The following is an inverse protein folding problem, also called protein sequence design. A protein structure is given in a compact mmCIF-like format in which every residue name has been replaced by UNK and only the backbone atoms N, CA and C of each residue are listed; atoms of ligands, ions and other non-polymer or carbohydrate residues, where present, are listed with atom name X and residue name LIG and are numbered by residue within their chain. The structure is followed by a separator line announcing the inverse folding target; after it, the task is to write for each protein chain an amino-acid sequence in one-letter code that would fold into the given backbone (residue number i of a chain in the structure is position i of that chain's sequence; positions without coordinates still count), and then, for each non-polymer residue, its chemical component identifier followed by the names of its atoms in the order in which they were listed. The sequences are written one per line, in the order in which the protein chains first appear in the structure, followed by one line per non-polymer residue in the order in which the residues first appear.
data_IF_470602955395
#
_entry.id   IF_470602955395
#
_cell.length_a   1.000
_cell.length_b   1.000
_cell.length_c   1.000
_cell.angle_alpha   90.00
_cell.angle_beta   90.00
_cell.angle_gamma   90.00
#
_symmetry.space_group_name_H-M   'P 1'
#
loop_
_entity.id
_entity.type
_entity.pdbx_description
1 polymer ?
#
# COMPACT_ATOMS: atom_id res chain seq x y z
N UNK A 1 8.47 -21.90 -47.59
CA UNK A 1 7.81 -22.40 -47.82
C UNK A 1 6.40 -21.99 -48.15
N UNK A 2 5.44 -21.96 -49.15
CA UNK A 2 4.46 -21.47 -48.75
C UNK A 2 3.62 -22.50 -48.82
N UNK A 3 2.44 -22.58 -47.51
CA UNK A 3 1.55 -24.07 -47.23
C UNK A 3 -0.09 -23.47 -46.99
N UNK A 4 -1.12 -23.95 -47.38
CA UNK A 4 -2.18 -23.84 -46.94
C UNK A 4 -2.68 -24.65 -45.91
N UNK A 5 -2.42 -26.31 -45.47
CA UNK A 5 -2.78 -26.73 -44.89
C UNK A 5 -1.72 -28.09 -44.08
N UNK A 6 -0.86 -27.40 -43.99
CA UNK A 6 0.22 -27.97 -43.14
C UNK A 6 1.36 -27.26 -43.15
N UNK A 7 2.79 -27.79 -42.25
CA UNK A 7 3.68 -26.82 -41.74
C UNK A 7 4.69 -26.63 -43.16
N UNK A 8 4.97 -25.20 -43.35
CA UNK A 8 5.30 -24.21 -44.62
C UNK A 8 6.64 -25.32 -44.52
N UNK A 9 7.58 -24.64 -43.80
CA UNK A 9 9.08 -25.03 -43.51
C UNK A 9 9.54 -25.85 -42.11
N UNK A 10 10.08 -26.56 -41.93
CA UNK A 10 10.62 -27.16 -40.67
C UNK A 10 12.34 -27.15 -40.59
N UNK A 11 12.77 -26.24 -39.27
CA UNK A 11 14.34 -26.59 -39.04
C UNK A 11 14.22 -27.30 -38.27
N UNK A 12 14.97 -28.53 -38.10
CA UNK A 12 15.69 -29.61 -37.00
C UNK A 12 17.11 -29.31 -37.12
N UNK A 13 17.82 -29.07 -35.64
CA UNK A 13 19.11 -29.23 -35.24
C UNK A 13 19.23 -30.19 -34.16
N UNK A 14 19.97 -30.96 -33.36
CA UNK A 14 20.18 -31.17 -32.80
C UNK A 14 21.58 -30.74 -31.53
N UNK A 15 22.43 -29.94 -32.12
CA UNK A 15 23.62 -29.05 -31.75
C UNK A 15 23.44 -27.58 -32.06
N UNK A 16 22.26 -26.87 -32.76
CA UNK A 16 22.49 -26.13 -32.99
C UNK A 16 21.23 -25.36 -33.35
N UNK A 17 21.36 -24.27 -33.99
CA UNK A 17 20.09 -23.77 -34.47
C UNK A 17 19.32 -24.33 -35.33
N UNK A 18 18.05 -24.60 -34.70
CA UNK A 18 17.06 -25.28 -35.93
C UNK A 18 16.62 -24.40 -37.21
N UNK A 19 17.10 -23.26 -36.90
CA UNK A 19 16.42 -22.12 -37.88
C UNK A 19 16.87 -20.55 -37.34
N UNK A 20 17.76 -20.05 -38.04
CA UNK A 20 18.59 -18.54 -37.79
C UNK A 20 18.10 -17.84 -38.83
N UNK A 21 17.55 -16.86 -37.99
CA UNK A 21 16.62 -15.73 -39.13
C UNK A 21 17.90 -14.24 -38.67
N UNK A 22 18.74 -13.55 -39.54
CA UNK A 22 19.29 -12.29 -38.94
C UNK A 22 19.18 -11.21 -39.59
N UNK A 23 18.50 -9.71 -39.63
CA UNK A 23 18.92 -8.93 -40.49
C UNK A 23 19.09 -7.92 -39.10
N UNK A 24 19.72 -6.45 -40.04
CA UNK A 24 20.67 -5.23 -39.43
C UNK A 24 19.68 -3.96 -39.63
N UNK A 25 18.55 -4.25 -40.41
CA UNK A 25 17.95 -2.65 -40.33
C UNK A 25 16.42 -3.25 -40.06
N UNK A 26 15.71 -4.26 -39.81
CA UNK A 26 14.49 -4.83 -39.42
C UNK A 26 14.48 -6.02 -38.69
N UNK A 27 13.25 -6.69 -38.63
CA UNK A 27 13.44 -8.50 -38.08
C UNK A 27 13.95 -9.41 -38.68
N UNK A 28 15.15 -9.56 -37.91
CA UNK A 28 15.29 -11.15 -38.45
C UNK A 28 14.67 -12.24 -38.57
N UNK A 29 13.31 -12.33 -37.63
CA UNK A 29 12.16 -13.31 -37.76
C UNK A 29 11.28 -12.36 -37.68
N UNK A 30 9.97 -12.15 -38.46
CA UNK A 30 8.71 -11.56 -38.12
C UNK A 30 7.61 -13.02 -37.85
N UNK A 31 7.05 -12.95 -36.63
CA UNK A 31 6.00 -13.64 -36.35
C UNK A 31 4.81 -13.10 -36.70
N UNK A 32 3.91 -13.47 -37.03
CA UNK A 32 1.99 -12.39 -37.26
C UNK A 32 0.96 -14.30 -37.39
N UNK A 33 0.22 -14.18 -37.04
CA UNK A 33 -0.94 -14.82 -36.80
C UNK A 33 -2.72 -13.88 -36.11
N UNK A 34 -3.82 -14.31 -36.93
CA UNK A 34 -4.88 -13.71 -36.63
C UNK A 34 -5.34 -14.20 -35.52
N UNK A 35 -5.27 -15.65 -35.65
CA UNK A 35 -6.29 -16.51 -34.70
C UNK A 35 -5.37 -17.29 -33.65
N UNK A 36 -4.07 -17.51 -33.62
CA UNK A 36 -3.13 -18.01 -32.69
C UNK A 36 -2.07 -17.33 -32.36
N UNK A 37 -0.54 -18.20 -31.84
CA UNK A 37 0.30 -17.70 -32.08
C UNK A 37 1.33 -16.72 -32.95
N UNK A 38 1.83 -15.53 -33.29
CA UNK A 38 2.28 -15.25 -34.25
C UNK A 38 3.75 -16.32 -33.91
N UNK A 39 4.48 -15.97 -32.92
CA UNK A 39 5.73 -16.60 -32.50
C UNK A 39 5.46 -17.80 -31.08
N UNK A 40 5.31 -18.64 -31.05
CA UNK A 40 5.28 -19.79 -29.77
C UNK A 40 6.72 -20.95 -29.79
N UNK A 41 7.00 -19.97 -28.25
CA UNK A 41 8.37 -20.44 -27.84
C UNK A 41 8.43 -21.45 -26.42
N UNK A 42 8.97 -23.01 -26.97
CA UNK A 42 8.51 -23.91 -25.66
C UNK A 42 10.07 -24.76 -25.41
N UNK A 43 10.13 -24.38 -23.97
CA UNK A 43 11.63 -24.85 -24.00
C UNK A 43 10.98 -25.61 -22.15
N UNK A 44 11.90 -27.02 -22.26
CA UNK A 44 11.37 -27.90 -20.92
C UNK A 44 12.45 -27.54 -20.08
N UNK A 45 14.07 -27.61 -20.47
CA UNK A 45 15.66 -27.00 -19.75
C UNK A 45 15.79 -25.79 -19.06
N UNK A 46 15.29 -25.09 -20.26
CA UNK A 46 15.27 -23.32 -20.41
C UNK A 46 14.18 -22.62 -20.75
N UNK A 47 14.71 -20.95 -21.13
CA UNK A 47 13.80 -20.40 -21.55
C UNK A 47 13.23 -20.91 -23.12
N UNK A 48 12.06 -20.94 -22.77
CA UNK A 48 11.01 -20.97 -24.14
C UNK A 48 11.23 -20.23 -24.98
N UNK A 49 11.62 -18.97 -24.37
CA UNK A 49 11.69 -17.29 -25.55
C UNK A 49 12.86 -16.60 -24.41
N UNK A 50 14.03 -15.91 -25.19
CA UNK A 50 15.14 -15.12 -24.53
C UNK A 50 15.27 -13.62 -25.29
N UNK A 51 14.76 -13.19 -24.80
CA UNK A 51 14.98 -11.72 -25.58
C UNK A 51 16.15 -10.93 -24.71
N UNK A 52 16.95 -10.13 -25.52
CA UNK A 52 18.28 -9.79 -25.24
C UNK A 52 18.37 -8.21 -25.84
N UNK A 53 18.83 -7.30 -25.21
CA UNK A 53 18.61 -5.47 -25.78
C UNK A 53 19.79 -4.56 -24.76
N UNK A 54 20.48 -4.18 -25.38
CA UNK A 54 21.55 -3.33 -24.58
C UNK A 54 21.27 -2.10 -24.50
N UNK A 55 20.35 -1.70 -25.36
CA UNK A 55 19.70 0.06 -25.69
C UNK A 55 18.07 0.55 -25.50
N UNK A 56 17.46 -0.79 -25.19
CA UNK A 56 15.83 -0.67 -25.34
C UNK A 56 15.54 -1.98 -24.75
N UNK A 57 14.35 -2.19 -24.44
CA UNK A 57 13.63 -3.29 -24.24
C UNK A 57 14.32 -5.08 -24.49
N UNK A 58 14.41 -6.04 -24.09
CA UNK A 58 15.11 -6.89 -24.60
C UNK A 58 13.23 -7.91 -25.12
N UNK A 59 11.93 -7.35 -24.28
CA UNK A 59 11.06 -7.92 -24.69
C UNK A 59 10.30 -6.98 -24.56
N UNK A 60 9.31 -6.51 -25.20
CA UNK A 60 8.22 -5.47 -25.26
C UNK A 60 6.87 -5.79 -26.03
N UNK A 61 5.88 -6.25 -25.02
CA UNK A 61 4.47 -6.33 -25.42
C UNK A 61 3.76 -4.94 -25.19
N UNK A 62 2.31 -5.25 -25.99
CA UNK A 62 1.29 -4.54 -26.23
C UNK A 62 -0.29 -5.16 -26.68
N UNK A 63 -0.71 -4.54 -25.99
CA UNK A 63 -2.25 -5.27 -26.11
C UNK A 63 -3.29 -3.90 -25.32
N UNK A 64 -4.60 -3.85 -26.38
CA UNK A 64 -5.61 -2.90 -26.07
C UNK A 64 -6.62 -3.52 -25.04
N UNK A 65 -6.75 -5.03 -24.66
CA UNK A 65 -7.88 -5.55 -24.50
C UNK A 65 -7.56 -6.49 -23.89
N UNK A 66 -6.54 -6.90 -22.79
CA UNK A 66 -6.08 -8.27 -22.20
C UNK A 66 -4.51 -7.90 -21.81
N UNK A 67 -4.26 -8.78 -21.04
CA UNK A 67 -2.61 -8.22 -20.47
C UNK A 67 -1.92 -8.32 -21.64
N UNK A 68 -1.15 -7.37 -21.70
CA UNK A 68 0.45 -7.45 -22.66
C UNK A 68 1.39 -8.31 -22.52
N UNK A 69 1.41 -8.55 -21.52
CA UNK A 69 2.58 -9.75 -20.67
C UNK A 69 1.41 -10.57 -19.43
N UNK A 70 1.50 -11.81 -19.49
CA UNK A 70 1.09 -12.62 -18.65
C UNK A 70 2.33 -13.33 -17.94
N UNK A 71 2.51 -13.78 -16.75
CA UNK A 71 3.38 -14.62 -16.14
C UNK A 71 2.50 -15.73 -15.06
N UNK A 72 2.76 -16.57 -15.25
CA UNK A 72 2.41 -17.77 -14.72
C UNK A 72 3.18 -18.68 -14.15
N UNK A 73 2.99 -19.41 -13.02
CA UNK A 73 4.00 -20.31 -11.78
C UNK A 73 3.40 -20.76 -11.04
N UNK A 74 3.38 -22.31 -11.11
CA UNK A 74 2.64 -23.15 -10.10
C UNK A 74 3.66 -23.41 -8.85
N UNK A 75 4.69 -23.28 -8.98
CA UNK A 75 5.65 -23.52 -7.46
C UNK A 75 6.83 -22.96 -7.26
N UNK A 76 6.92 -21.71 -8.25
CA UNK A 76 8.05 -20.95 -8.22
C UNK A 76 7.51 -19.75 -8.34
N UNK A 77 8.73 -18.66 -8.49
CA UNK A 77 8.42 -17.22 -9.24
C UNK A 77 7.52 -16.86 -10.13
N UNK A 78 6.38 -16.05 -10.36
CA UNK A 78 5.65 -15.85 -11.72
C UNK A 78 6.04 -14.76 -12.64
N UNK A 79 6.49 -14.02 -11.80
CA UNK A 79 7.36 -12.31 -12.57
C UNK A 79 8.72 -12.17 -11.86
N UNK A 80 9.96 -11.63 -11.73
CA UNK A 80 10.52 -11.58 -11.22
C UNK A 80 11.81 -10.13 -11.74
N UNK A 81 11.61 -8.73 -11.60
CA UNK A 81 12.06 -7.99 -11.69
C UNK A 81 13.56 -7.42 -10.77
N UNK A 82 15.16 -7.61 -11.57
CA UNK A 82 15.79 -7.45 -10.94
C UNK A 82 16.59 -6.19 -11.54
N UNK A 83 16.95 -5.26 -10.57
CA UNK A 83 18.32 -4.27 -11.46
C UNK A 83 18.74 -3.33 -10.13
N UNK A 84 20.38 -3.31 -10.77
CA UNK A 84 21.28 -2.72 -9.81
C UNK A 84 21.07 -1.70 -9.73
N UNK A 85 20.65 -0.47 -10.46
CA UNK A 85 20.55 0.62 -10.72
C UNK A 85 19.21 1.83 -10.56
N UNK A 86 18.36 0.97 -10.56
CA UNK A 86 17.19 1.70 -11.24
C UNK A 86 16.18 0.78 -10.96
N UNK A 87 14.43 1.24 -10.72
CA UNK A 87 13.62 0.29 -10.22
C UNK A 87 13.50 -0.94 -10.80
N UNK A 88 13.74 -1.98 -10.39
CA UNK A 88 13.67 -3.52 -10.41
C UNK A 88 12.19 -4.17 -11.18
N UNK A 89 11.08 -3.17 -10.55
CA UNK A 89 9.57 -3.76 -11.65
C UNK A 89 8.72 -2.25 -11.15
N UNK A 90 8.15 -1.90 -11.69
CA UNK A 90 7.22 -0.43 -11.82
C UNK A 90 6.28 -0.95 -12.42
N UNK A 91 4.83 -0.32 -11.92
CA UNK A 91 3.68 -0.73 -11.82
C UNK A 91 3.07 0.92 -12.26
N UNK A 92 1.76 1.07 -12.72
CA UNK A 92 1.26 2.05 -12.71
C UNK A 92 -0.13 1.97 -13.42
N UNK A 93 -0.85 3.10 -13.11
CA UNK A 93 -2.28 2.85 -13.69
C UNK A 93 -3.07 3.75 -13.13
N UNK A 94 -3.55 4.56 -14.63
CA UNK A 94 -4.26 5.67 -14.32
C UNK A 94 -5.82 5.52 -13.31
N UNK A 95 -6.79 4.71 -13.32
CA UNK A 95 -7.56 4.04 -12.83
C UNK A 95 -7.52 2.76 -11.78
N UNK A 96 -6.76 2.14 -11.80
CA UNK A 96 -6.56 0.75 -10.69
C UNK A 96 -5.37 1.21 -9.98
N UNK A 97 -5.14 -0.08 -9.29
CA UNK A 97 -3.90 -0.12 -8.97
C UNK A 97 -3.01 -0.27 -9.70
N UNK A 98 -1.57 0.47 -9.41
CA UNK A 98 -0.32 0.18 -9.89
C UNK A 98 0.26 -0.98 -10.09
N UNK A 99 0.28 -1.81 -8.79
CA UNK A 99 0.70 -2.93 -8.32
C UNK A 99 -0.60 -3.68 -7.47
N UNK A 100 -1.23 -5.01 -7.70
CA UNK A 100 -2.15 -5.82 -6.89
C UNK A 100 -1.51 -6.79 -6.30
N UNK A 101 -1.10 -6.85 -5.26
CA UNK A 101 -0.76 -7.89 -4.29
C UNK A 101 -2.00 -8.77 -3.68
N UNK A 102 -1.88 -10.06 -3.87
CA UNK A 102 -2.72 -10.80 -2.88
C UNK A 102 -2.77 -12.31 -2.99
N UNK A 103 -2.74 -12.89 -1.86
CA UNK A 103 -2.05 -13.97 -0.85
C UNK A 103 -3.17 -15.08 -0.18
N UNK A 104 -4.20 -15.77 -0.45
CA UNK A 104 -4.89 -17.04 -0.06
C UNK A 104 -4.14 -17.31 1.51
N UNK A 105 -3.16 -16.76 1.76
CA UNK A 105 -2.23 -17.42 3.18
C UNK A 105 -2.34 -16.55 4.72
N UNK A 106 -4.01 -16.50 5.40
CA UNK A 106 -3.75 -15.79 6.66
C UNK A 106 -2.30 -15.56 7.04
N UNK A 107 -1.02 -16.37 6.84
CA UNK A 107 0.32 -15.99 7.64
C UNK A 107 1.30 -15.10 6.92
N UNK A 108 0.85 -14.85 5.39
CA UNK A 108 1.79 -14.08 4.81
C UNK A 108 1.46 -12.46 4.43
N UNK A 109 1.68 -11.94 4.21
CA UNK A 109 2.02 -10.17 3.60
C UNK A 109 1.69 -11.17 2.05
N UNK A 110 0.39 -9.96 1.83
CA UNK A 110 0.40 -9.31 0.30
C UNK A 110 1.56 -9.01 -0.52
N UNK A 111 2.24 -8.05 0.44
CA UNK A 111 3.61 -7.22 0.16
C UNK A 111 4.15 -7.49 1.06
N UNK A 112 5.47 -8.11 0.91
CA UNK A 112 6.79 -7.97 1.45
C UNK A 112 7.81 -7.50 1.38
N UNK A 113 8.84 -6.29 2.23
CA UNK A 113 9.28 -6.05 1.91
C UNK A 113 10.87 -6.31 2.60
N UNK A 114 11.58 -6.37 2.25
CA UNK A 114 12.72 -6.85 2.90
C UNK A 114 14.52 -6.01 2.31
N UNK A 115 14.65 -5.43 3.17
CA UNK A 115 16.09 -4.61 2.64
C UNK A 115 17.20 -4.92 4.07
N UNK A 116 18.30 -4.77 3.82
CA UNK A 116 19.91 -5.08 4.80
C UNK A 116 20.02 -3.77 5.18
N UNK A 117 19.47 -2.55 4.72
CA UNK A 117 19.56 -1.59 5.68
C UNK A 117 18.05 -0.87 6.05
N UNK A 118 17.24 -2.02 6.50
CA UNK A 118 16.25 -1.75 7.12
C UNK A 118 15.01 -1.39 6.12
N UNK A 119 13.86 -1.56 6.65
CA UNK A 119 12.27 -1.51 5.26
C UNK A 119 11.84 0.04 5.39
N UNK A 120 11.86 0.93 4.59
CA UNK A 120 11.59 2.36 4.15
C UNK A 120 10.21 2.28 3.51
N UNK A 121 9.14 2.21 4.40
CA UNK A 121 7.66 3.21 3.86
C UNK A 121 7.39 4.39 3.69
N UNK A 122 7.81 5.23 2.67
CA UNK A 122 7.83 6.86 2.79
C UNK A 122 6.54 7.25 2.18
N UNK A 123 6.06 8.54 2.44
CA UNK A 123 4.81 9.20 1.78
C UNK A 123 5.52 10.29 2.06
N UNK A 124 5.07 11.19 0.91
CA UNK A 124 5.90 12.56 0.76
C UNK A 124 4.91 13.31 1.45
N UNK A 125 5.69 14.01 2.17
CA UNK A 125 5.20 14.77 3.23
C UNK A 125 6.29 16.22 3.43
N UNK A 126 6.40 17.35 2.34
CA UNK A 126 6.85 18.55 2.15
C UNK A 126 6.02 19.91 2.62
N UNK A 127 6.66 20.40 3.31
CA UNK A 127 5.78 21.82 3.48
C UNK A 127 5.18 22.15 1.86
N UNK A 128 6.23 22.46 1.19
CA UNK A 128 5.91 22.75 0.03
C UNK A 128 5.31 22.09 -1.15
N UNK A 129 4.78 21.31 -0.51
CA UNK A 129 3.78 20.24 -1.69
C UNK A 129 2.20 20.21 -0.58
N UNK A 130 2.22 21.32 0.27
CA UNK A 130 0.86 21.53 1.33
C UNK A 130 0.41 22.66 0.98
N UNK A 131 -0.85 23.51 0.85
CA UNK A 131 -1.52 24.20 1.57
C UNK A 131 -2.70 24.08 2.42
N UNK A 132 -2.98 25.35 2.71
CA UNK A 132 -4.14 25.42 3.28
C UNK A 132 -4.10 24.53 5.16
N UNK A 133 -2.93 24.74 5.25
CA UNK A 133 -1.84 24.07 6.87
C UNK A 133 -2.93 24.56 7.94
N UNK A 134 -4.09 24.09 8.42
CA UNK A 134 -4.16 24.05 9.82
C UNK A 134 -4.16 22.97 10.85
N UNK A 135 -4.59 23.29 11.99
CA UNK A 135 -4.31 22.56 12.87
C UNK A 135 -5.87 21.44 13.07
N UNK A 136 -5.76 20.03 13.29
CA UNK A 136 -6.62 19.18 13.34
C UNK A 136 -8.16 19.71 14.68
N UNK A 137 -8.85 19.89 14.45
CA UNK A 137 -9.68 20.78 15.31
C UNK A 137 -10.61 19.39 16.57
N UNK A 138 -10.39 19.96 17.67
CA UNK A 138 -11.06 18.90 18.53
C UNK A 138 -10.52 17.75 18.42
N UNK A 139 -8.94 17.06 18.41
CA UNK A 139 -8.61 15.95 18.64
C UNK A 139 -9.49 14.83 19.34
N UNK A 140 -9.39 15.24 20.33
CA UNK A 140 -9.92 14.59 21.61
C UNK A 140 -11.36 13.81 21.36
N UNK A 141 -12.87 14.67 20.63
CA UNK A 141 -13.67 14.28 20.29
C UNK A 141 -13.46 13.43 19.24
N UNK A 142 -12.19 13.60 18.06
CA UNK A 142 -12.73 13.06 17.22
C UNK A 142 -12.26 11.12 17.59
N UNK A 143 -11.33 11.21 18.58
CA UNK A 143 -10.61 9.80 18.80
C UNK A 143 -11.94 9.14 20.06
N UNK A 144 -12.42 9.96 20.43
CA UNK A 144 -13.65 9.69 21.42
C UNK A 144 -14.51 9.25 20.71
N UNK A 145 -14.86 9.43 19.74
CA UNK A 145 -16.55 9.14 18.40
C UNK A 145 -15.42 7.77 17.92
N UNK A 146 -14.41 7.15 18.13
CA UNK A 146 -13.86 6.17 17.04
C UNK A 146 -14.20 4.50 17.88
N UNK A 147 -14.43 3.83 17.39
CA UNK A 147 -14.49 2.77 17.91
C UNK A 147 -13.48 1.49 17.46
N UNK A 148 -12.63 0.78 18.41
CA UNK A 148 -12.12 -0.10 18.47
C UNK A 148 -12.88 -1.27 18.22
N UNK A 149 -12.83 -2.25 17.26
CA UNK A 149 -13.48 -3.37 17.19
C UNK A 149 -12.68 -5.12 17.16
N UNK A 150 -13.01 -6.00 17.85
CA UNK A 150 -12.57 -7.26 17.21
C UNK A 150 -13.81 -7.65 16.51
N UNK A 151 -13.27 -8.32 15.51
CA UNK A 151 -14.60 -8.66 14.42
C UNK A 151 -13.48 -10.35 13.88
N UNK A 152 -14.21 -10.92 13.01
CA UNK A 152 -14.02 -12.31 12.44
C UNK A 152 -14.22 -12.16 10.89
N UNK A 153 -13.16 -12.16 10.32
CA UNK A 153 -13.42 -12.00 8.86
C UNK A 153 -14.87 -13.52 8.16
N UNK A 154 -15.06 -12.91 7.30
CA UNK A 154 -15.99 -14.25 6.69
C UNK A 154 -14.57 -15.07 5.82
N UNK A 155 -15.69 -16.15 5.13
CA UNK A 155 -14.80 -17.14 4.38
C UNK A 155 -14.39 -16.80 3.19
N UNK A 156 -14.82 -15.56 2.72
CA UNK A 156 -14.24 -15.42 1.55
C UNK A 156 -13.43 -14.17 1.51
N UNK A 157 -13.35 -13.59 2.94
CA UNK A 157 -12.24 -12.99 3.61
C UNK A 157 -11.14 -13.45 4.25
N UNK A 158 -11.20 -14.44 4.38
CA UNK A 158 -10.18 -15.25 4.86
C UNK A 158 -10.17 -15.99 6.82
N UNK A 159 -11.56 -15.61 7.16
CA UNK A 159 -11.93 -16.46 8.05
C UNK A 159 -11.32 -15.97 9.38
N UNK A 160 -10.37 -15.15 9.67
CA UNK A 160 -9.79 -15.41 10.70
C UNK A 160 -10.16 -14.20 11.57
N UNK A 161 -10.34 -14.38 13.19
CA UNK A 161 -10.14 -13.32 13.84
C UNK A 161 -8.64 -12.49 13.64
N UNK A 162 -9.81 -11.02 13.79
CA UNK A 162 -9.06 -9.90 13.94
C UNK A 162 -9.34 -8.83 14.63
N UNK A 163 -8.33 -7.54 14.91
CA UNK A 163 -9.15 -5.93 15.41
C UNK A 163 -8.49 -5.00 14.66
N UNK A 164 -9.81 -4.16 14.57
CA UNK A 164 -8.98 -2.89 13.63
C UNK A 164 -10.57 -1.90 14.30
N UNK A 165 -11.08 -1.40 12.86
CA UNK A 165 -12.31 -0.61 12.96
C UNK A 165 -12.98 -0.88 11.74
N UNK A 166 -14.18 -0.41 11.87
CA UNK A 166 -15.69 -0.12 10.89
C UNK A 166 -15.30 0.64 10.40
N UNK A 167 -14.81 0.41 8.98
CA UNK A 167 -14.05 1.82 7.76
C UNK A 167 -15.16 2.87 7.54
N UNK A 168 -16.79 2.40 7.75
CA UNK A 168 -17.38 3.37 7.33
C UNK A 168 -17.88 4.04 8.80
N UNK A 169 -17.75 3.73 9.93
CA UNK A 169 -17.78 4.17 11.22
C UNK A 169 -16.96 5.35 11.49
N UNK A 170 -15.84 4.90 11.04
CA UNK A 170 -14.51 5.60 10.47
C UNK A 170 -14.32 6.77 9.91
N UNK A 171 -14.81 6.92 8.63
CA UNK A 171 -15.64 7.69 7.98
C UNK A 171 -16.74 8.50 8.39
N UNK A 172 -17.56 8.66 9.13
CA UNK A 172 -18.19 9.42 9.78
C UNK A 172 -17.35 10.52 10.75
N UNK A 173 -16.03 10.10 11.18
CA UNK A 173 -15.66 11.20 11.90
C UNK A 173 -13.98 11.66 11.12
N UNK A 174 -13.38 11.23 9.89
CA UNK A 174 -12.44 10.77 9.50
C UNK A 174 -12.65 10.63 7.95
N UNK A 175 -13.11 10.97 7.15
CA UNK A 175 -13.61 10.58 6.23
C UNK A 175 -12.61 10.58 5.06
N UNK A 176 -11.46 11.48 4.88
CA UNK A 176 -9.96 11.37 3.89
C UNK A 176 -9.43 10.25 4.28
N UNK A 177 -9.34 9.61 4.96
CA UNK A 177 -8.37 8.01 5.72
C UNK A 177 -9.38 6.91 5.08
N UNK A 178 -10.75 7.05 4.65
CA UNK A 178 -11.53 6.02 3.84
C UNK A 178 -11.72 5.83 2.78
N UNK A 179 -11.52 4.98 1.49
CA UNK A 179 -11.74 4.59 0.64
C UNK A 179 -13.00 3.81 0.32
N UNK A 180 -13.78 4.79 -0.49
CA UNK A 180 -15.24 3.76 -0.96
C UNK A 180 -15.40 3.55 -2.07
N UNK A 181 -16.40 2.54 -2.14
CA UNK A 181 -16.47 2.46 -3.46
C UNK A 181 -17.15 3.52 -4.49
N UNK A 182 -17.48 3.31 -5.85
CA UNK A 182 -18.05 4.12 -6.64
C UNK A 182 -19.73 4.56 -6.49
N UNK A 183 -20.35 3.96 -5.12
CA UNK A 183 -21.77 3.92 -4.57
C UNK A 183 -21.49 5.10 -3.76
N UNK A 184 -20.20 5.32 -3.15
CA UNK A 184 -19.36 6.32 -1.88
C UNK A 184 -20.57 5.83 -0.54
N UNK A 185 -20.63 4.77 -0.48
CA UNK A 185 -21.46 4.30 0.65
C UNK A 185 -20.32 3.38 1.60
N UNK A 186 -20.19 2.31 0.58
CA UNK A 186 -19.44 0.81 1.14
C UNK A 186 -17.87 0.67 1.24
N UNK A 187 -17.34 1.09 2.29
CA UNK A 187 -15.98 0.75 2.45
C UNK A 187 -14.94 -0.36 1.41
N UNK A 188 -14.21 0.15 0.86
CA UNK A 188 -12.89 -1.08 -0.01
C UNK A 188 -12.04 -1.05 1.41
N UNK A 189 -11.85 0.11 1.94
CA UNK A 189 -10.75 0.14 3.42
C UNK A 189 -9.81 1.60 4.04
N UNK A 190 -9.08 1.38 4.74
CA UNK A 190 -9.12 2.77 4.54
C UNK A 190 -6.98 2.82 5.41
N UNK A 191 -6.81 3.78 5.29
CA UNK A 191 -5.32 4.04 6.04
C UNK A 191 -5.00 4.10 7.21
N UNK A 192 -4.46 3.09 8.16
CA UNK A 192 -4.60 3.39 9.48
C UNK A 192 -3.13 4.24 9.83
N UNK A 193 -2.20 4.44 8.89
CA UNK A 193 -1.01 5.09 8.89
C UNK A 193 -1.43 6.84 9.10
N UNK A 194 -2.49 7.35 8.57
CA UNK A 194 -3.04 8.38 8.19
C UNK A 194 -3.68 8.78 9.73
N UNK A 195 -3.79 8.10 10.91
CA UNK A 195 -4.23 8.42 12.51
C UNK A 195 -3.56 8.55 12.85
N UNK A 196 -1.82 8.46 12.61
CA UNK A 196 -1.18 8.55 13.50
C UNK A 196 -1.29 10.37 13.89
N UNK A 197 -1.32 11.30 13.24
CA UNK A 197 -1.38 12.33 13.08
C UNK A 197 -2.27 12.71 14.29
N UNK A 198 -3.48 12.59 14.14
CA UNK A 198 -4.68 12.38 14.80
C UNK A 198 -4.76 11.89 16.44
N UNK A 199 -3.81 10.89 16.80
CA UNK A 199 -3.13 10.48 17.61
C UNK A 199 -2.25 11.31 18.50
N UNK A 200 -1.36 12.06 17.77
CA UNK A 200 -0.08 12.95 18.35
C UNK A 200 -1.15 14.12 18.71
N UNK A 201 -1.85 15.20 18.02
CA UNK A 201 -2.52 15.41 18.38
C UNK A 201 -3.71 15.71 19.29
N UNK A 202 -4.21 14.42 19.72
CA UNK A 202 -5.37 14.12 20.97
C UNK A 202 -4.65 13.94 22.25
N UNK A 203 -3.37 13.18 21.95
CA UNK A 203 -2.18 13.54 23.20
C UNK A 203 -1.47 15.09 23.62
N UNK A 204 -1.69 15.47 22.97
CA UNK A 204 -1.27 17.03 22.59
C UNK A 204 -2.32 17.74 23.66
N UNK A 205 -3.55 17.76 22.77
CA UNK A 205 -5.00 18.31 23.82
C UNK A 205 -5.07 17.71 24.96
N UNK A 206 -5.25 16.29 25.29
CA UNK A 206 -5.05 15.48 26.74
C UNK A 206 -3.93 16.19 27.97
N UNK A 207 -2.88 16.22 27.17
CA UNK A 207 -1.71 16.64 28.37
C UNK A 207 -2.13 18.82 28.34
N UNK A 208 -2.57 18.95 27.72
CA UNK A 208 -3.02 20.69 27.73
C UNK A 208 -4.24 20.35 28.73
N UNK A 209 -5.28 19.78 28.39
CA UNK A 209 -6.76 19.76 29.40
C UNK A 209 -6.16 19.11 30.86
N UNK A 210 -4.91 18.24 31.09
CA UNK A 210 -4.64 18.16 32.79
C UNK A 210 -3.80 18.83 33.18
N UNK A 211 -2.90 20.05 32.55
CA UNK A 211 -2.20 20.59 32.81
C UNK A 211 -3.00 22.02 33.32
N UNK A 212 -4.01 22.14 32.85
CA UNK A 212 -4.91 23.18 33.27
C UNK A 212 -6.21 22.87 34.36
N UNK A 213 -6.63 21.43 34.80
CA UNK A 213 -6.98 20.52 35.44
C UNK A 213 -5.95 20.97 36.69
N UNK A 214 -4.68 20.67 36.39
CA UNK A 214 -3.94 20.58 37.47
C UNK A 214 -3.51 21.88 38.20
N UNK A 215 -3.37 23.23 37.25
CA UNK A 215 -3.10 24.64 37.49
C UNK A 215 -4.73 25.23 38.28
N UNK A 216 -5.63 24.38 37.97
CA UNK A 216 -6.95 25.35 38.41
C UNK A 216 -6.65 24.45 40.39
N UNK A 217 -6.29 23.27 40.26
CA UNK A 217 -6.72 22.43 41.39
C UNK A 217 -5.71 23.48 42.37
N UNK A 218 -4.39 23.46 42.07
CA UNK A 218 -3.40 24.28 42.82
C UNK A 218 -3.59 25.35 43.07
N UNK A 219 -4.51 26.32 42.27
CA UNK A 219 -5.14 27.56 42.84
C UNK A 219 -6.01 27.39 43.88
N UNK A 220 -7.27 26.78 43.65
CA UNK A 220 -7.84 26.30 44.81
C UNK A 220 -7.16 25.59 45.90
N UNK A 221 -6.17 25.38 46.47
CA UNK A 221 -5.68 25.00 47.14
C UNK A 221 -4.95 25.56 47.93
N UNK A 222 -4.08 26.94 46.94
CA UNK A 222 -3.40 28.19 47.46
C UNK A 222 -4.91 28.82 48.54
N UNK A 223 -5.83 29.10 47.82
CA UNK A 223 -7.32 29.47 48.47
C UNK A 223 -7.63 29.13 49.78
N UNK A 224 -7.86 27.64 49.94
CA UNK A 224 -7.93 27.01 50.86
C UNK A 224 -7.01 26.88 52.34
N UNK A 225 -5.54 27.43 51.44
CA UNK A 225 -4.83 27.22 52.77
C UNK A 225 -4.77 28.64 53.36
N UNK A 226 -4.71 29.54 52.62
CA UNK A 226 -5.06 31.02 52.74
C UNK A 226 -6.58 31.46 53.62
N UNK A 227 -7.50 30.78 53.65
CA UNK A 227 -8.58 30.88 54.10
C UNK A 227 -8.47 29.73 55.40
N UNK A 228 -7.82 29.23 55.35
CA UNK A 228 -7.34 28.09 57.02
C UNK A 228 -6.55 28.79 57.92
N UNK A 229 -5.57 29.62 56.88
CA UNK A 229 -4.84 30.76 57.87
C UNK A 229 -5.29 31.85 58.62
N UNK A 230 -6.44 32.13 57.95
CA UNK A 230 -7.38 33.37 58.42
C UNK A 230 -8.08 33.13 59.32
N UNK A 231 -8.48 31.73 59.52
CA UNK A 231 -9.53 31.44 60.36
C UNK A 231 -8.75 30.90 61.74
N UNK A 232 -7.61 30.61 61.43
CA UNK A 232 -6.57 30.25 62.57
C UNK A 232 -6.27 31.20 63.61
N UNK A 233 -6.09 32.73 62.83
CA UNK A 233 -5.34 34.04 63.26
C UNK A 233 -6.94 34.35 63.86
N UNK A 234 -7.60 34.69 62.85
CA UNK A 234 -9.29 35.00 63.51
C UNK A 234 -8.79 34.22 65.23
N UNK A 235 -9.21 33.10 65.30
CA UNK A 235 -9.20 32.07 66.48
C UNK A 235 -8.53 32.10 67.33
N UNK A 236 -7.15 32.56 67.29
CA UNK A 236 -6.19 32.97 68.10
C UNK A 236 -6.19 34.35 68.65
N UNK A 237 -6.52 35.53 68.16
CA UNK A 237 -6.94 36.41 68.89
C UNK A 237 -8.17 36.74 69.45
N UNK A 238 -9.05 35.61 69.48
CA UNK A 238 -10.20 35.30 70.23
C UNK A 238 -10.25 35.07 71.79
N UNK A 239 -9.01 33.96 71.99
CA UNK A 239 -8.33 33.12 72.47
C UNK A 239 -7.10 34.07 73.80
N UNK A 240 -7.36 35.09 73.39
CA UNK A 240 -5.92 36.18 74.26
C UNK A 240 -6.76 37.26 74.80
#
# INVERSE_FOLDING_TARGET
GYSYEAIGTRGQSQNNYGVYGQSFSTSGVFGYSNFGYGVEGNGTNNHGVHGTSTNSFGVYGTSEGASAIYGYSTSQVGVSGVSGNSYGVIGSSANFHGVLGSTASASHFDFYASSTGGNNYGSASSRRWKENICNIPNPLEMIAGLRGVYYDWDEEHGGNHSIGFIAEEVGEVIPEIVVYEENGIDAIGMDYSKMTPLLVEAINALCAKYDKKFSDQQKHIQELEARVNELMSATANINN
#
